data_IF_252974692283
#
_entry.id   IF_252974692283
#
_cell.length_a   1.000
_cell.length_b   1.000
_cell.length_c   1.000
_cell.angle_alpha   90.00
_cell.angle_beta   90.00
_cell.angle_gamma   90.00
#
_symmetry.space_group_name_H-M   'P 1'
#
loop_
_entity.id
_entity.type
_entity.pdbx_description
1 polymer ?
#
# COMPACT_ATOMS: atom_id res chain seq x y z
N UNK A 1 -9.88 -6.37 10.31
CA UNK A 1 -9.06 -5.36 9.50
C UNK A 1 -8.04 -6.14 8.99
N UNK A 2 -7.68 -6.18 6.95
CA UNK A 2 -6.36 -6.84 6.90
C UNK A 2 -6.26 -6.16 5.78
N UNK A 3 -4.96 -6.41 5.04
CA UNK A 3 -4.18 -6.01 3.84
C UNK A 3 -4.48 -6.55 2.27
N UNK A 4 -5.01 -6.02 1.90
CA UNK A 4 -5.53 -6.39 0.04
C UNK A 4 -4.82 -5.68 -0.81
N UNK A 5 -4.53 -6.47 -2.14
CA UNK A 5 -3.67 -6.31 -3.27
C UNK A 5 -4.86 -5.63 -4.13
N UNK A 6 -5.13 -5.27 -5.14
CA UNK A 6 -5.78 -4.86 -5.92
C UNK A 6 -4.81 -5.73 -7.16
N UNK A 7 -5.77 -6.23 -8.14
CA UNK A 7 -4.68 -7.11 -9.50
C UNK A 7 -4.22 -5.89 -10.65
N UNK A 8 -3.53 -6.13 -11.15
CA UNK A 8 -3.06 -5.11 -12.26
C UNK A 8 -4.68 -4.26 -12.93
N UNK A 9 -5.12 -5.02 -13.08
CA UNK A 9 -6.54 -4.44 -13.83
C UNK A 9 -7.23 -3.73 -12.90
N UNK A 10 -7.28 -4.07 -12.03
CA UNK A 10 -7.98 -2.93 -10.79
C UNK A 10 -7.17 -1.65 -10.76
N UNK A 11 -5.85 -1.68 -10.75
CA UNK A 11 -5.24 -0.71 -10.72
C UNK A 11 -4.97 0.27 -11.53
N UNK A 12 -5.05 -0.31 -12.90
CA UNK A 12 -4.91 0.53 -14.04
C UNK A 12 -6.37 1.64 -14.18
N UNK A 13 -7.62 0.79 -13.83
CA UNK A 13 -8.65 1.43 -13.47
C UNK A 13 -8.77 2.90 -12.72
N UNK A 14 -8.16 2.48 -11.52
CA UNK A 14 -8.13 3.60 -10.70
C UNK A 14 -7.07 4.77 -11.12
N UNK A 15 -6.44 4.28 -11.95
CA UNK A 15 -5.27 4.97 -12.54
C UNK A 15 -5.69 6.09 -13.63
N UNK A 16 -6.30 5.21 -14.68
CA UNK A 16 -7.07 5.64 -16.22
C UNK A 16 -8.48 6.58 -15.58
N UNK A 17 -9.55 5.98 -15.06
CA UNK A 17 -10.72 6.40 -14.99
C UNK A 17 -11.07 6.84 -13.64
N UNK A 18 -9.75 6.55 -12.09
CA UNK A 18 -10.40 6.99 -11.29
C UNK A 18 -11.47 5.77 -10.53
N UNK A 19 -11.99 4.87 -11.42
CA UNK A 19 -13.19 3.63 -10.85
C UNK A 19 -12.63 2.75 -10.04
N UNK A 20 -13.37 2.83 -9.25
CA UNK A 20 -12.98 1.81 -7.77
C UNK A 20 -13.78 0.44 -8.15
N UNK A 21 -13.12 -0.88 -7.67
CA UNK A 21 -13.91 -2.15 -7.59
C UNK A 21 -14.99 -1.92 -7.34
N UNK A 22 -16.74 -2.49 -7.86
CA UNK A 22 -17.66 -2.21 -7.19
C UNK A 22 -18.21 -3.25 -5.89
N UNK A 23 -16.95 -3.96 -5.98
CA UNK A 23 -16.79 -5.12 -4.43
C UNK A 23 -16.63 -4.31 -3.11
N UNK A 24 -15.60 -3.06 -3.47
CA UNK A 24 -15.26 -2.33 -2.39
C UNK A 24 -15.50 -1.13 -2.64
N UNK A 25 -15.77 -0.24 -1.24
CA UNK A 25 -16.54 0.55 -0.73
C UNK A 25 -14.92 1.41 -0.05
N UNK A 26 -14.90 2.58 -0.85
CA UNK A 26 -13.96 3.56 -0.51
C UNK A 26 -13.90 4.70 0.40
N UNK A 27 -13.53 4.72 0.90
CA UNK A 27 -13.83 6.42 1.86
C UNK A 27 -13.09 6.94 1.31
N UNK A 28 -13.29 8.88 1.22
CA UNK A 28 -12.54 9.92 1.28
C UNK A 28 -11.07 9.93 1.65
N UNK A 29 -10.34 10.39 0.55
CA UNK A 29 -8.78 9.97 0.79
C UNK A 29 -8.18 8.60 1.09
N UNK A 30 -9.15 7.42 0.91
CA UNK A 30 -7.94 6.00 1.26
C UNK A 30 -7.47 6.04 0.21
N UNK A 31 -7.63 6.14 -1.30
CA UNK A 31 -6.82 5.45 -2.56
C UNK A 31 -5.60 6.81 -2.39
N UNK A 32 -4.54 6.20 -2.61
CA UNK A 32 -3.27 6.99 -2.63
C UNK A 32 -3.07 7.87 -3.48
N UNK A 33 -2.13 8.48 -3.75
CA UNK A 33 -1.73 9.17 -4.94
C UNK A 33 -1.53 8.63 -5.88
N UNK A 34 -1.99 9.29 -6.86
CA UNK A 34 -1.53 9.14 -8.29
C UNK A 34 -0.15 8.36 -8.66
N UNK A 35 0.81 9.01 -8.41
CA UNK A 35 1.87 8.96 -8.51
C UNK A 35 2.66 7.60 -8.22
N UNK A 36 1.69 7.46 -6.67
CA UNK A 36 1.92 5.74 -5.89
C UNK A 36 1.52 4.49 -7.15
N UNK A 37 0.30 5.06 -7.29
CA UNK A 37 -0.02 4.37 -8.26
C UNK A 37 0.37 3.65 -9.56
N UNK A 38 0.61 4.74 -10.44
CA UNK A 38 1.76 5.07 -11.74
C UNK A 38 3.06 4.03 -11.32
N UNK A 39 3.83 4.58 -10.09
CA UNK A 39 5.36 3.42 -9.73
C UNK A 39 4.74 2.64 -9.71
N UNK A 40 3.65 2.40 -8.73
CA UNK A 40 3.83 0.17 -8.61
C UNK A 40 3.48 -0.11 -10.11
N UNK A 41 2.84 0.16 -11.31
CA UNK A 41 2.97 -0.13 -12.43
C UNK A 41 4.42 -0.34 -12.99
N UNK A 42 5.00 0.80 -12.89
CA UNK A 42 6.70 1.37 -13.40
C UNK A 42 7.16 0.35 -12.64
N UNK A 43 7.47 -0.55 -11.38
CA UNK A 43 8.15 -1.03 -10.73
C UNK A 43 7.68 -2.89 -11.12
N UNK A 44 6.11 -2.92 -11.30
CA UNK A 44 5.72 -4.24 -11.98
C UNK A 44 7.05 -4.52 -13.50
N UNK A 45 6.59 -3.11 -14.55
CA UNK A 45 7.07 -3.08 -15.68
C UNK A 45 8.61 -3.34 -15.60
N UNK A 46 9.11 -3.25 -14.64
CA UNK A 46 10.23 -3.47 -13.86
C UNK A 46 10.80 -5.27 -13.44
N UNK A 47 9.99 -5.61 -13.35
CA UNK A 47 9.79 -7.39 -12.84
C UNK A 47 9.98 -7.23 -11.54
N UNK A 48 9.82 -6.56 -10.90
CA UNK A 48 9.49 -5.98 -9.22
C UNK A 48 8.47 -6.97 -8.83
N UNK A 49 8.69 -7.86 -7.71
CA UNK A 49 7.62 -8.82 -7.97
C UNK A 49 6.26 -7.83 -6.79
N UNK A 50 5.04 -8.43 -7.29
CA UNK A 50 3.94 -8.00 -6.56
C UNK A 50 3.78 -7.52 -5.35
N UNK A 51 4.75 -7.95 -4.57
CA UNK A 51 4.68 -8.69 -2.68
C UNK A 51 5.02 -6.74 -2.82
N UNK A 52 6.54 -5.97 -3.62
CA UNK A 52 7.06 -4.96 -3.22
C UNK A 52 6.63 -4.04 -3.72
N UNK A 53 5.70 -4.46 -5.05
CA UNK A 53 5.42 -3.38 -6.08
C UNK A 53 4.64 -2.97 -6.00
N UNK A 54 2.98 -3.27 -5.37
CA UNK A 54 2.00 -3.03 -5.26
C UNK A 54 1.32 -2.67 -4.06
N UNK A 55 0.46 -1.81 -3.88
CA UNK A 55 -0.10 -1.14 -2.55
C UNK A 55 -0.62 -2.19 -1.99
N UNK A 56 -0.62 -2.13 -0.78
CA UNK A 56 -1.47 -3.04 0.05
C UNK A 56 -2.77 -1.94 0.43
N UNK A 57 -4.05 -2.04 -0.11
CA UNK A 57 -5.24 -1.31 1.03
C UNK A 57 -5.42 -2.05 2.19
N UNK A 58 -6.06 -1.14 2.86
CA UNK A 58 -6.13 -1.42 4.14
C UNK A 58 -7.53 -1.44 4.31
N UNK A 59 -7.96 -2.70 4.47
CA UNK A 59 -9.58 -3.02 4.57
C UNK A 59 -10.02 -3.35 5.94
N UNK A 60 -11.71 -2.55 6.39
CA UNK A 60 -11.95 -2.71 7.61
C UNK A 60 -13.33 -3.18 7.49
N UNK A 61 -13.79 -4.14 7.66
CA UNK A 61 -15.05 -4.52 7.18
C UNK A 61 -15.28 -4.56 5.44
N UNK A 62 -16.04 -3.66 5.17
CA UNK A 62 -16.38 -3.42 3.93
C UNK A 62 -15.42 -2.59 3.21
N UNK A 63 -14.98 -1.39 3.91
CA UNK A 63 -14.54 -0.03 3.66
C UNK A 63 -13.02 -0.34 3.39
N UNK A 64 -12.16 0.59 2.26
CA UNK A 64 -11.01 0.51 2.25
C UNK A 64 -10.74 2.13 3.09
N UNK A 65 -9.89 2.21 3.80
CA UNK A 65 -9.37 3.55 4.71
C UNK A 65 -8.28 4.06 4.84
N UNK A 66 -7.06 3.25 3.44
CA UNK A 66 -6.52 3.85 3.31
C UNK A 66 -5.78 3.36 2.72
N UNK A 67 -4.53 2.77 2.37
CA UNK A 67 -3.32 2.16 1.84
C UNK A 67 -2.13 2.42 2.40
N UNK A 68 -1.20 1.20 2.38
CA UNK A 68 0.43 1.03 2.97
C UNK A 68 0.70 0.33 1.77
N UNK A 69 2.01 0.32 1.50
CA UNK A 69 3.16 -0.17 0.57
C UNK A 69 4.62 -0.05 0.85
N UNK A 70 5.60 -0.86 0.13
CA UNK A 70 7.05 -0.62 -0.09
C UNK A 70 7.14 0.28 -0.99
N UNK A 71 8.05 1.16 -1.07
CA UNK A 71 8.69 2.34 -2.16
C UNK A 71 9.28 1.43 -3.26
N UNK A 72 9.59 0.39 -3.21
CA UNK A 72 10.88 -0.09 -4.01
C UNK A 72 10.89 -1.75 -3.56
N UNK A 73 12.00 -2.30 -4.39
CA UNK A 73 11.92 -3.96 -3.80
C UNK A 73 13.28 -3.70 -3.05
N UNK A 74 13.52 -4.72 -1.82
CA UNK A 74 14.70 -5.08 -0.81
C UNK A 74 15.67 -4.33 -1.34
N UNK A 75 16.51 -3.42 -1.06
CA UNK A 75 18.02 -2.98 -0.70
C UNK A 75 18.69 -3.11 0.10
N UNK A 76 19.71 -4.29 0.45
CA UNK A 76 20.84 -4.63 0.99
C UNK A 76 19.93 -4.82 2.54
N UNK A 77 19.12 -5.54 2.42
CA UNK A 77 18.23 -6.27 3.07
C UNK A 77 17.54 -5.38 4.08
N UNK A 78 16.93 -4.15 3.66
CA UNK A 78 16.53 -2.71 4.09
C UNK A 78 15.21 -2.50 2.96
N UNK A 79 13.79 -2.29 3.51
CA UNK A 79 12.92 -2.11 2.78
C UNK A 79 12.10 -0.51 3.57
N UNK A 80 12.00 0.65 2.74
CA UNK A 80 11.37 1.71 3.05
C UNK A 80 9.72 1.37 2.80
N UNK A 81 8.79 1.57 3.54
CA UNK A 81 7.55 1.41 4.18
C UNK A 81 6.67 3.01 3.68
N UNK A 82 5.72 3.02 3.04
CA UNK A 82 4.54 4.53 2.87
C UNK A 82 3.29 3.95 3.55
N UNK A 83 2.58 5.14 4.15
CA UNK A 83 0.96 4.35 4.66
C UNK A 83 0.31 6.08 5.02
N UNK A 84 -0.78 5.68 4.23
CA UNK A 84 -2.13 7.08 4.77
C UNK A 84 -3.37 6.24 5.02
N UNK A 85 -3.80 6.99 6.45
CA UNK A 85 -4.68 6.53 6.49
C UNK A 85 -6.24 7.71 6.71
N UNK A 86 -7.08 7.49 5.70
CA UNK A 86 -7.81 8.65 5.70
C UNK A 86 -8.94 9.45 6.80
N UNK A 87 -8.60 10.38 6.73
CA UNK A 87 -8.83 11.79 7.86
C UNK A 87 -9.82 10.93 8.80
N UNK A 88 -10.65 10.26 8.33
CA UNK A 88 -11.72 9.95 9.11
C UNK A 88 -11.59 8.16 9.72
N UNK A 89 -10.86 7.63 9.53
CA UNK A 89 -10.38 6.72 9.70
C UNK A 89 -9.11 6.72 11.14
N UNK A 90 -8.59 8.01 11.05
CA UNK A 90 -7.79 8.22 12.21
C UNK A 90 -8.01 8.08 13.44
N UNK A 91 -6.98 7.78 14.53
CA UNK A 91 -7.20 7.11 15.84
C UNK A 91 -7.75 6.44 16.07
N UNK A 92 -7.92 5.30 15.18
CA UNK A 92 -8.40 4.26 15.39
C UNK A 92 -7.76 2.72 15.45
N UNK A 93 -5.78 3.54 15.83
CA UNK A 93 -5.12 2.19 15.83
C UNK A 93 -4.69 1.69 14.43
N UNK A 94 -5.76 2.09 13.06
CA UNK A 94 -5.26 1.19 11.81
C UNK A 94 -3.97 1.08 11.27
N UNK A 95 -3.62 2.55 11.20
CA UNK A 95 -2.08 2.65 10.62
C UNK A 95 -1.26 1.61 11.11
N UNK A 96 -1.20 2.11 12.60
CA UNK A 96 -0.55 0.88 13.43
C UNK A 96 -0.76 -0.55 13.24
N UNK A 97 -1.92 -1.10 13.03
CA UNK A 97 -2.29 -2.60 12.42
C UNK A 97 -1.87 -2.57 11.38
N UNK A 98 -1.85 -1.55 10.00
CA UNK A 98 -1.50 -1.86 9.04
C UNK A 98 0.19 -1.73 8.82
N UNK A 99 0.65 -0.99 9.51
CA UNK A 99 2.08 -1.29 9.55
C UNK A 99 2.97 -2.30 9.86
N UNK A 100 2.46 -2.54 11.45
CA UNK A 100 2.63 -4.15 11.63
C UNK A 100 2.12 -5.13 10.72
N UNK A 101 1.25 -5.43 10.08
CA UNK A 101 0.98 -6.47 8.81
C UNK A 101 1.78 -6.29 8.06
N UNK A 102 2.26 -4.71 7.30
CA UNK A 102 3.35 -4.45 6.44
C UNK A 102 4.51 -5.08 6.71
N UNK A 103 4.80 -4.83 8.05
CA UNK A 103 6.14 -5.41 8.38
C UNK A 103 6.41 -7.08 8.35
N UNK A 104 5.08 -7.24 9.04
CA UNK A 104 5.13 -8.99 9.11
C UNK A 104 5.50 -9.81 7.63
N UNK A 105 4.40 -8.91 6.19
CA UNK A 105 5.36 -9.25 5.13
C UNK A 105 6.34 -9.31 4.51
N UNK A 106 6.92 -8.03 4.82
CA UNK A 106 8.55 -7.91 5.00
C UNK A 106 9.62 -9.05 5.25
N UNK A 107 9.26 -9.04 6.55
CA UNK A 107 10.07 -10.51 7.31
C UNK A 107 9.59 -11.65 6.49
N UNK A 108 8.73 -11.97 6.31
CA UNK A 108 8.48 -13.60 6.30
C UNK A 108 8.68 -13.87 4.82
N UNK A 109 9.29 -12.20 3.96
CA UNK A 109 10.01 -12.59 2.76
C UNK A 109 11.35 -13.31 2.90
N UNK A 110 12.34 -13.21 4.42
CA UNK A 110 13.55 -13.70 4.30
C UNK A 110 14.71 -12.50 3.83
N UNK A 111 14.13 -11.65 2.70
CA UNK A 111 14.91 -10.89 2.03
C UNK A 111 15.11 -9.41 2.73
N UNK A 112 14.44 -9.20 3.94
CA UNK A 112 14.36 -8.11 4.92
C UNK A 112 14.39 -8.40 6.61
N UNK A 113 15.36 -7.78 6.50
CA UNK A 113 16.29 -7.71 8.41
C UNK A 113 15.65 -6.26 9.05
N UNK A 114 15.20 -5.21 8.12
CA UNK A 114 15.17 -3.71 8.31
C UNK A 114 14.04 -3.21 7.88
N UNK A 115 13.31 -2.76 8.32
CA UNK A 115 12.02 -1.85 7.55
C UNK A 115 11.75 -0.33 8.14
N UNK A 116 12.49 0.65 7.63
CA UNK A 116 12.08 1.91 8.09
C UNK A 116 11.17 2.58 6.85
N UNK A 117 10.56 3.63 7.57
CA UNK A 117 9.89 4.90 7.18
C UNK A 117 10.64 6.01 6.92
N UNK A 118 10.52 6.98 6.00
CA UNK A 118 11.14 8.13 5.98
C UNK A 118 10.12 9.64 6.06
N UNK A 119 10.41 10.05 7.03
CA UNK A 119 9.52 11.68 7.16
C UNK A 119 10.19 12.59 7.02
N UNK A 120 9.26 13.39 5.64
CA UNK A 120 10.12 14.30 5.28
C UNK A 120 9.24 15.29 5.86
N UNK A 121 9.81 16.42 6.93
CA UNK A 121 9.34 17.13 7.31
C UNK A 121 9.31 18.67 6.28
N UNK A 122 8.24 19.00 6.06
CA UNK A 122 7.27 20.57 5.00
C UNK A 122 7.60 21.56 6.40
#
# INVERSE_FOLDING_TARGET
MQLIQLNGIQLKMLIQSGDTPKDLTFIEHSIPPIHVLVRSMDLRHNLVDVIWAFPYFIQKNTQITGACGFKDAPKNSRIEIGYNVAPDARGLGIATAAVKQLSQIAFASTLVNTVFALMVNN
#
